data_IF_105458257432
#
_entry.id   IF_105458257432
#
_cell.length_a   1.000
_cell.length_b   1.000
_cell.length_c   1.000
_cell.angle_alpha   90.00
_cell.angle_beta   90.00
_cell.angle_gamma   90.00
#
_symmetry.space_group_name_H-M   'P 1'
#
loop_
_entity.id
_entity.type
_entity.pdbx_description
1 polymer ?
#
# COMPACT_ATOMS: atom_id res chain seq x y z
N UNK A 1 28.46 -7.75 -5.24
CA UNK A 1 27.17 -6.39 -5.00
C UNK A 1 26.37 -7.13 -5.27
N UNK A 2 25.76 -7.12 -4.26
CA UNK A 2 23.88 -7.74 -3.77
C UNK A 2 22.87 -6.84 -4.58
N UNK A 3 22.38 -7.78 -5.56
CA UNK A 3 21.44 -7.32 -6.25
C UNK A 3 20.25 -6.82 -5.29
N UNK A 4 19.96 -5.45 -5.87
CA UNK A 4 18.79 -5.25 -4.81
C UNK A 4 17.47 -5.51 -6.31
N UNK A 5 15.79 -5.26 -5.57
CA UNK A 5 14.93 -5.30 -6.22
C UNK A 5 15.08 -4.74 -7.43
N UNK A 6 14.43 -4.90 -8.55
CA UNK A 6 14.45 -3.79 -9.68
C UNK A 6 13.05 -3.15 -10.00
N UNK A 7 13.06 -2.05 -10.49
CA UNK A 7 12.18 -1.37 -10.76
C UNK A 7 11.13 -1.65 -11.04
N UNK A 8 11.39 -2.72 -12.41
CA UNK A 8 10.34 -4.05 -13.12
C UNK A 8 9.73 -4.81 -12.06
N UNK A 9 10.38 -5.18 -11.26
CA UNK A 9 10.16 -6.54 -10.23
C UNK A 9 9.00 -5.76 -9.19
N UNK A 10 9.54 -4.52 -8.92
CA UNK A 10 9.00 -3.89 -8.10
C UNK A 10 7.43 -3.36 -8.48
N UNK A 11 7.09 -3.03 -9.90
CA UNK A 11 5.95 -2.84 -10.64
C UNK A 11 5.28 -3.88 -10.24
N UNK A 12 5.51 -4.98 -10.62
CA UNK A 12 5.00 -6.11 -10.88
C UNK A 12 4.42 -6.74 -9.28
N UNK A 13 5.33 -5.84 -8.19
CA UNK A 13 4.81 -6.63 -6.79
C UNK A 13 3.41 -5.52 -6.21
N UNK A 14 3.29 -4.46 -6.46
CA UNK A 14 2.66 -3.34 -6.25
C UNK A 14 1.21 -3.40 -7.79
N UNK A 15 1.16 -4.09 -8.26
CA UNK A 15 0.28 -4.50 -9.51
C UNK A 15 -0.54 -5.24 -9.08
N UNK A 16 -1.65 -5.02 -9.04
CA UNK A 16 -2.88 -6.44 -8.86
C UNK A 16 -4.16 -6.18 -9.72
N UNK A 17 -4.97 -6.48 -10.45
CA UNK A 17 -6.46 -6.08 -10.71
C UNK A 17 -7.22 -6.55 -10.41
N UNK A 18 -8.25 -6.21 -10.53
CA UNK A 18 -9.65 -7.03 -9.75
C UNK A 18 -9.82 -8.17 -10.38
N UNK A 19 -10.13 -9.00 -9.33
CA UNK A 19 -9.81 -10.82 -9.46
C UNK A 19 -8.74 -11.29 -9.42
N UNK A 20 -7.37 -10.57 -9.64
CA UNK A 20 -5.89 -11.24 -9.28
C UNK A 20 -5.73 -11.74 -7.77
N UNK A 21 -5.45 -13.29 -8.27
CA UNK A 21 -4.30 -13.28 -6.29
C UNK A 21 -3.54 -12.80 -6.09
N UNK A 22 -3.40 -12.43 -4.88
CA UNK A 22 -2.19 -11.97 -3.70
C UNK A 22 -1.09 -12.69 -3.94
N UNK A 23 0.25 -11.82 -4.09
CA UNK A 23 0.89 -12.60 -4.17
C UNK A 23 1.37 -13.87 -3.00
N UNK A 24 1.46 -14.67 -3.47
CA UNK A 24 1.97 -16.09 -1.94
C UNK A 24 2.76 -15.58 -0.90
N UNK A 25 2.70 -16.26 0.31
CA UNK A 25 3.39 -16.04 1.39
C UNK A 25 5.10 -16.16 1.10
N UNK A 26 5.61 -17.50 0.01
CA UNK A 26 6.56 -17.55 -0.35
C UNK A 26 7.61 -16.22 -1.25
N UNK A 27 6.48 -15.63 -2.37
CA UNK A 27 6.60 -14.27 -2.94
C UNK A 27 6.97 -13.09 -2.11
N UNK A 28 5.97 -12.73 -1.06
CA UNK A 28 6.12 -11.98 -0.15
C UNK A 28 7.81 -12.30 0.25
N UNK A 29 8.69 -13.59 0.59
CA UNK A 29 9.12 -13.97 1.58
C UNK A 29 10.57 -13.66 0.42
N UNK A 30 10.35 -13.70 -0.75
CA UNK A 30 11.39 -13.06 -1.83
C UNK A 30 11.78 -11.97 -1.44
N UNK A 31 10.67 -10.72 -2.07
CA UNK A 31 11.26 -9.95 -1.88
C UNK A 31 11.36 -8.70 -0.20
N UNK A 32 10.53 -9.43 1.23
CA UNK A 32 10.47 -8.84 1.67
C UNK A 32 11.29 -9.62 3.16
N UNK A 33 12.38 -9.29 3.93
CA UNK A 33 12.76 -9.41 5.32
C UNK A 33 11.70 -9.90 6.25
N UNK A 34 12.14 -11.50 6.46
CA UNK A 34 11.24 -11.50 7.80
C UNK A 34 10.69 -10.98 9.00
N UNK A 35 11.88 -9.69 9.12
CA UNK A 35 11.79 -8.96 10.14
C UNK A 35 11.26 -7.36 9.67
N UNK A 36 10.59 -7.59 8.68
CA UNK A 36 10.14 -6.27 8.00
C UNK A 36 8.97 -4.98 8.79
N UNK A 37 9.57 -3.98 8.73
CA UNK A 37 8.48 -3.32 9.56
C UNK A 37 7.58 -2.65 8.83
N UNK A 38 6.20 -2.79 8.74
CA UNK A 38 5.45 -2.35 8.05
C UNK A 38 4.62 -0.71 8.43
N UNK A 39 4.95 0.04 7.99
CA UNK A 39 3.84 1.60 8.54
C UNK A 39 2.79 2.13 7.41
N UNK A 40 1.65 2.18 7.96
CA UNK A 40 1.25 3.37 7.28
C UNK A 40 0.44 4.06 7.71
N UNK A 41 -0.87 4.40 7.68
CA UNK A 41 -1.55 6.16 8.28
C UNK A 41 -2.41 5.68 9.35
N UNK A 42 -2.56 4.49 9.39
CA UNK A 42 -3.90 3.66 10.42
C UNK A 42 -2.69 2.69 11.36
N UNK A 43 -1.52 2.16 10.85
CA UNK A 43 -1.27 1.16 12.20
C UNK A 43 0.41 1.16 11.73
N UNK A 44 0.90 0.41 12.73
CA UNK A 44 2.64 -0.27 12.77
C UNK A 44 2.64 -1.54 13.16
N UNK A 45 2.70 -2.41 12.25
CA UNK A 45 3.11 -3.78 12.22
C UNK A 45 4.82 -4.15 12.22
N UNK A 46 4.95 -5.32 12.82
CA UNK A 46 6.25 -5.73 13.10
C UNK A 46 6.39 -7.42 12.27
N UNK A 47 7.46 -7.42 11.18
CA UNK A 47 7.33 -8.55 10.79
C UNK A 47 6.66 -9.40 9.65
N UNK A 48 7.36 -9.52 9.10
CA UNK A 48 6.26 -10.45 7.60
C UNK A 48 5.74 -11.19 7.74
N UNK A 49 4.94 -11.94 8.54
CA UNK A 49 3.52 -12.78 9.31
C UNK A 49 3.14 -11.88 8.87
N UNK A 50 2.99 -10.99 10.08
CA UNK A 50 2.17 -9.52 10.79
C UNK A 50 1.84 -8.72 9.30
N UNK A 51 2.75 -8.65 8.28
CA UNK A 51 2.74 -7.76 7.22
C UNK A 51 1.33 -8.53 6.24
N UNK A 52 1.66 -9.67 6.25
CA UNK A 52 0.87 -10.49 5.22
C UNK A 52 -0.25 -10.86 5.55
N UNK A 53 -0.14 -10.96 7.23
CA UNK A 53 -2.08 -10.75 7.76
C UNK A 53 -2.64 -9.94 7.44
N UNK A 54 -2.40 -8.52 7.75
CA UNK A 54 -2.57 -7.24 7.52
C UNK A 54 -3.06 -7.11 5.66
N UNK A 55 -2.35 -7.58 4.99
CA UNK A 55 -2.89 -7.49 3.30
C UNK A 55 -4.22 -8.36 3.61
N UNK A 56 -4.35 -9.79 4.00
CA UNK A 56 -5.32 -10.63 3.88
C UNK A 56 -6.45 -10.26 4.33
N UNK A 57 -5.90 -9.81 5.45
CA UNK A 57 -7.48 -9.07 6.44
C UNK A 57 -8.42 -7.92 5.60
N UNK A 58 -7.16 -7.11 4.38
CA UNK A 58 -8.13 -5.93 3.61
C UNK A 58 -8.62 -6.56 2.62
N UNK A 59 -8.24 -7.94 2.39
CA UNK A 59 -9.01 -8.49 1.16
C UNK A 59 -10.10 -8.82 1.52
N UNK A 60 -10.20 -10.03 2.36
CA UNK A 60 -11.16 -10.48 3.39
C UNK A 60 -12.52 -9.19 3.69
N UNK A 61 -11.71 -8.23 3.77
CA UNK A 61 -13.15 -7.27 4.13
C UNK A 61 -13.51 -6.71 3.62
N UNK A 62 -12.98 -6.33 1.95
CA UNK A 62 -13.36 -6.06 0.63
C UNK A 62 -13.58 -7.04 0.30
N UNK A 63 -14.74 -6.41 -0.92
CA UNK A 63 -15.65 -7.78 -2.02
C UNK A 63 -14.37 -7.67 -3.10
N UNK A 64 -13.75 -7.02 -3.67
CA UNK A 64 -12.03 -6.92 -4.40
C UNK A 64 -11.10 -5.64 -3.85
N UNK A 65 -9.86 -5.62 -4.10
CA UNK A 65 -9.33 -5.15 -4.18
C UNK A 65 -8.23 -4.79 -5.17
N UNK A 66 -7.99 -3.47 -5.73
CA UNK A 66 -7.09 -3.45 -6.86
C UNK A 66 -5.78 -2.52 -6.76
N UNK A 67 -4.65 -2.65 -7.15
CA UNK A 67 -3.55 -2.04 -6.97
C UNK A 67 -3.26 -1.60 -8.50
N UNK A 68 -2.66 -0.37 -9.13
CA UNK A 68 -2.09 0.29 -10.51
C UNK A 68 -0.93 1.30 -9.94
N UNK A 69 -0.02 0.60 -10.31
CA UNK A 69 1.30 1.43 -10.26
C UNK A 69 1.50 2.12 -11.42
N UNK A 70 1.88 3.53 -11.07
CA UNK A 70 2.13 4.92 -12.20
C UNK A 70 3.40 4.80 -12.18
N UNK A 71 4.31 5.10 -11.32
CA UNK A 71 5.86 4.95 -11.22
C UNK A 71 6.44 4.66 -10.00
N UNK A 72 7.66 3.97 -10.68
CA UNK A 72 8.31 3.02 -9.78
C UNK A 72 9.66 4.58 -9.90
N UNK A 73 10.76 4.50 -8.46
CA UNK A 73 12.08 5.00 -8.82
C UNK A 73 12.80 4.13 -7.71
N UNK A 74 14.17 4.30 -7.89
CA UNK A 74 14.97 3.49 -6.97
C UNK A 74 16.23 4.12 -6.86
N UNK A 75 16.68 4.47 -5.52
CA UNK A 75 17.78 5.28 -5.86
C UNK A 75 18.75 4.46 -4.28
N UNK A 76 19.79 3.94 -4.58
CA UNK A 76 20.50 3.49 -3.59
C UNK A 76 19.44 2.33 -3.05
N UNK A 77 19.54 2.49 -1.63
CA UNK A 77 18.87 1.61 -0.58
C UNK A 77 17.67 2.25 -0.45
N UNK A 78 16.75 2.96 -1.37
CA UNK A 78 15.38 3.22 -0.76
C UNK A 78 14.64 3.52 -2.35
N UNK A 79 13.63 2.89 -2.63
CA UNK A 79 12.59 2.53 -3.06
C UNK A 79 11.52 3.54 -3.23
N UNK A 80 10.78 4.35 -4.38
CA UNK A 80 9.22 4.80 -3.83
C UNK A 80 8.51 4.12 -5.30
N UNK A 81 7.15 3.70 -4.63
CA UNK A 81 5.88 3.34 -5.52
C UNK A 81 5.11 4.43 -5.87
N UNK A 82 4.74 4.82 -6.23
CA UNK A 82 3.28 5.71 -6.95
C UNK A 82 2.72 5.14 -7.89
N UNK A 83 1.22 4.75 -6.12
CA UNK A 83 0.33 3.80 -7.33
C UNK A 83 -1.23 4.39 -6.64
N UNK A 84 -2.09 3.88 -7.01
CA UNK A 84 -3.57 4.23 -6.76
C UNK A 84 -4.29 2.38 -6.44
N UNK A 85 -5.01 2.54 -5.20
CA UNK A 85 -5.68 1.70 -4.32
C UNK A 85 -6.91 1.94 -4.44
N UNK A 86 -7.94 0.72 -4.79
CA UNK A 86 -9.28 0.82 -5.21
C UNK A 86 -9.87 -0.55 -4.28
N UNK A 87 -10.71 0.15 -3.43
CA UNK A 87 -11.42 -0.83 -2.98
C UNK A 87 -12.79 -1.25 -3.14
N UNK A 88 -13.17 -2.39 -3.35
CA UNK A 88 -14.47 -2.80 -3.45
C UNK A 88 -15.47 -3.17 -2.50
N UNK A 89 -15.95 -2.23 -1.76
CA UNK A 89 -17.50 -2.55 -0.63
C UNK A 89 -18.56 -2.13 -0.80
N UNK A 90 -19.18 -3.54 -0.84
CA UNK A 90 -20.95 -3.52 -1.13
C UNK A 90 -20.93 -2.94 -2.13
N UNK A 91 -21.59 -1.87 -2.23
CA UNK A 91 -22.20 -1.64 -4.01
C UNK A 91 -20.96 -0.14 -4.53
N UNK A 92 -19.99 0.15 -2.99
CA UNK A 92 -19.47 1.64 -3.23
C UNK A 92 -17.44 1.35 -3.56
N UNK A 93 -16.98 2.01 -4.52
CA UNK A 93 -15.81 2.04 -4.71
C UNK A 93 -14.78 3.22 -4.01
N UNK A 94 -13.84 2.75 -3.22
CA UNK A 94 -13.33 3.73 -2.38
C UNK A 94 -11.83 3.58 -3.43
N UNK A 95 -11.22 5.18 -3.42
CA UNK A 95 -10.08 5.05 -4.25
C UNK A 95 -9.08 6.00 -3.46
N UNK A 96 -7.53 5.27 -3.19
CA UNK A 96 -6.79 5.76 -2.26
C UNK A 96 -5.68 6.12 -2.97
N UNK A 97 -5.49 7.17 -3.88
CA UNK A 97 -3.44 7.72 -4.12
C UNK A 97 -2.69 7.56 -3.31
N UNK A 98 -1.83 6.97 -3.39
CA UNK A 98 -0.83 6.83 -2.28
C UNK A 98 0.99 6.97 -3.12
N UNK A 99 1.57 7.01 -2.44
CA UNK A 99 3.22 6.06 -2.07
C UNK A 99 3.64 5.56 -0.78
N UNK A 100 4.42 4.49 -1.80
CA UNK A 100 4.86 3.73 -0.39
C UNK A 100 6.53 4.15 -0.87
N UNK A 101 7.03 4.04 0.76
CA UNK A 101 8.80 4.42 0.72
C UNK A 101 9.47 3.04 1.42
N UNK A 102 10.20 2.21 0.29
CA UNK A 102 10.99 1.01 0.57
C UNK A 102 12.11 1.25 1.13
N UNK A 103 12.76 0.74 2.13
CA UNK A 103 14.28 0.77 2.38
C UNK A 103 14.53 -0.60 2.42
N UNK A 104 15.46 -0.47 1.40
CA UNK A 104 15.95 -1.98 1.21
C UNK A 104 16.94 -2.57 2.39
N UNK A 105 17.43 -3.74 3.16
CA UNK A 105 18.24 -4.05 3.92
C UNK A 105 19.58 -4.53 3.00
N UNK A 106 20.73 -5.16 3.82
CA UNK A 106 22.10 -5.89 2.87
C UNK A 106 21.37 -6.85 2.83
N UNK A 107 20.41 -7.40 2.72
CA UNK A 107 20.29 -8.74 2.15
C UNK A 107 19.93 -8.66 0.38
N UNK A 108 19.23 -7.43 0.49
CA UNK A 108 18.44 -6.57 -1.22
C UNK A 108 16.95 -6.77 -1.30
N UNK A 109 16.41 -7.25 0.39
CA UNK A 109 15.04 -7.26 0.25
C UNK A 109 14.59 -6.37 1.33
N UNK A 110 13.21 -5.85 1.09
CA UNK A 110 12.79 -5.19 2.14
C UNK A 110 12.94 -4.76 3.31
N UNK A 111 13.64 -4.22 4.28
CA UNK A 111 13.36 -3.90 5.18
C UNK A 111 12.62 -3.15 6.31
N UNK A 112 11.80 -2.15 5.51
CA UNK A 112 10.98 -1.36 5.78
C UNK A 112 9.96 -1.12 4.78
N UNK A 113 8.92 -0.95 4.85
CA UNK A 113 7.47 -0.69 3.76
C UNK A 113 6.60 0.82 4.73
N UNK A 114 6.52 1.64 4.49
CA UNK A 114 6.16 2.75 4.74
C UNK A 114 5.00 3.36 3.53
N UNK A 115 3.87 3.31 3.95
CA UNK A 115 2.74 3.67 3.11
C UNK A 115 2.38 5.43 3.28
N UNK A 116 2.42 6.01 2.77
CA UNK A 116 1.94 7.39 2.38
C UNK A 116 0.29 7.89 1.68
N UNK A 117 -0.29 8.25 2.02
CA UNK A 117 -2.07 8.33 2.15
C UNK A 117 -2.85 9.39 2.50
N UNK A 118 -3.91 9.32 1.73
CA UNK A 118 -5.01 10.25 2.43
C UNK A 118 -5.46 9.13 3.06
N UNK A 119 -5.89 8.91 4.47
CA UNK A 119 -7.12 7.55 4.98
C UNK A 119 -9.10 8.36 5.04
N UNK A 120 -8.43 9.61 5.30
CA UNK A 120 -9.76 10.24 5.39
C UNK A 120 -10.59 10.64 4.51
N UNK A 121 -9.86 11.71 3.67
CA UNK A 121 -10.69 12.27 2.76
C UNK A 121 -11.61 10.78 1.69
N UNK A 122 -10.43 10.11 1.32
CA UNK A 122 -10.89 9.01 0.29
C UNK A 122 -12.39 7.87 1.02
N UNK A 123 -11.64 7.63 2.38
CA UNK A 123 -12.66 6.85 3.35
C UNK A 123 -14.37 7.51 3.37
N UNK A 124 -14.50 8.95 3.54
CA UNK A 124 -15.67 9.67 3.89
C UNK A 124 -16.01 10.78 3.04
N UNK A 125 -15.14 10.65 1.86
CA UNK A 125 -15.87 11.54 0.88
C UNK A 125 -16.80 11.16 0.08
N UNK A 126 -17.28 9.56 -0.40
CA UNK A 126 -18.17 8.52 -1.44
C UNK A 126 -19.32 8.56 0.42
N UNK A 127 -19.59 8.89 1.22
CA UNK A 127 -20.90 8.59 1.93
C UNK A 127 -21.10 10.21 2.02
N UNK A 128 -22.26 10.01 2.15
CA UNK A 128 -23.43 11.08 2.10
C UNK A 128 -23.27 11.61 3.53
N UNK A 129 -23.64 13.11 3.43
CA UNK A 129 -23.06 13.64 5.00
C UNK A 129 -21.54 13.33 5.20
N UNK A 130 -21.17 12.86 6.14
CA UNK A 130 -19.77 12.62 6.24
C UNK A 130 -18.76 13.14 5.66
N UNK A 131 -19.33 12.79 4.07
CA UNK A 131 -17.88 13.74 3.36
C UNK A 131 -17.98 15.09 2.82
N UNK A 132 -19.24 15.27 3.29
CA UNK A 132 -19.45 17.36 3.58
C UNK A 132 -18.64 17.58 4.60
N UNK A 133 -19.13 16.87 5.43
CA UNK A 133 -18.46 17.56 7.08
C UNK A 133 -16.71 17.21 7.18
N UNK A 134 -16.20 16.05 6.39
CA UNK A 134 -14.61 16.03 6.38
C UNK A 134 -14.26 17.15 5.37
N UNK A 135 -15.20 17.38 4.08
CA UNK A 135 -14.29 18.31 3.50
C UNK A 135 -14.34 19.54 4.09
N UNK A 136 -15.59 20.16 4.57
CA UNK A 136 -15.56 21.73 5.40
C UNK A 136 -14.44 21.64 6.86
N UNK A 137 -13.98 20.42 7.19
CA UNK A 137 -13.35 20.22 8.40
C UNK A 137 -11.65 20.57 7.85
N UNK A 138 -11.35 20.30 6.67
CA UNK A 138 -9.96 20.38 6.04
C UNK A 138 -10.30 21.72 5.72
N UNK A 139 -11.05 22.33 4.70
CA UNK A 139 -11.44 23.49 4.82
C UNK A 139 -10.74 24.45 5.44
N UNK A 140 -10.81 23.85 6.98
CA UNK A 140 -10.59 25.13 8.19
C UNK A 140 -9.10 25.22 8.30
N UNK A 141 -8.70 24.27 7.69
CA UNK A 141 -6.97 23.89 7.72
C UNK A 141 -6.16 24.27 6.78
N UNK A 142 -6.57 24.36 5.71
CA UNK A 142 -5.78 24.56 4.50
C UNK A 142 -6.25 25.72 2.97
N UNK A 143 -7.65 26.02 3.53
CA UNK A 143 -7.91 27.18 2.67
C UNK A 143 -7.15 28.64 3.09
#
# INVERSE_FOLDING_TARGET
>A
MQQHITEEELLKLFTKPYGAKAPSKNEWASYYEKDVLFIDPTQEKFGLDAYIEAQENLIKRCKDVYLETHAVAINQNIGFVEWTLGLKILNKEFIYPGTTRLTFGKSGKIKEHRDYFDFCGPTFSPVPVLGNFVRWLYSLFVS
#
